data_IF_936103119882
#
_entry.id   IF_936103119882
#
_cell.length_a   1.000
_cell.length_b   1.000
_cell.length_c   1.000
_cell.angle_alpha   90.00
_cell.angle_beta   90.00
_cell.angle_gamma   90.00
#
_symmetry.space_group_name_H-M   'P 1'
#
loop_
_entity.id
_entity.type
_entity.pdbx_description
1 polymer ?
#
# COMPACT_ATOMS: atom_id res chain seq x y z
N UNK A 1 9.67 -1.42 37.16
CA UNK A 1 9.95 0.08 37.57
C UNK A 1 9.52 0.62 35.79
N UNK A 2 8.20 1.53 36.05
CA UNK A 2 7.59 2.14 34.72
C UNK A 2 8.30 3.30 34.72
N UNK A 3 8.50 3.95 33.57
CA UNK A 3 9.13 5.17 33.32
C UNK A 3 7.84 6.00 32.33
N UNK A 4 7.44 6.47 32.83
CA UNK A 4 6.69 7.54 32.02
C UNK A 4 7.46 8.97 32.10
N UNK A 5 7.16 9.53 30.40
CA UNK A 5 7.95 10.62 30.26
C UNK A 5 7.18 11.35 29.14
N UNK A 6 6.05 11.88 29.21
CA UNK A 6 5.82 13.17 29.24
C UNK A 6 5.72 13.67 27.80
N UNK A 7 5.02 13.90 27.27
CA UNK A 7 4.77 15.07 26.08
C UNK A 7 5.08 16.28 25.86
N UNK A 8 5.86 16.44 25.41
CA UNK A 8 6.07 18.10 25.37
C UNK A 8 5.78 18.87 24.03
N UNK A 9 4.12 19.28 24.26
CA UNK A 9 3.22 19.92 23.23
C UNK A 9 4.73 21.59 23.23
N UNK A 10 5.01 22.08 22.06
CA UNK A 10 5.25 22.88 21.60
C UNK A 10 5.68 23.47 20.16
N UNK A 11 5.13 24.05 19.48
CA UNK A 11 5.55 24.45 18.21
C UNK A 11 3.91 24.50 16.95
N UNK A 12 2.74 24.23 17.85
CA UNK A 12 1.77 24.87 17.30
C UNK A 12 1.73 26.62 17.14
N UNK A 13 2.36 27.24 16.22
CA UNK A 13 1.89 28.46 15.36
C UNK A 13 2.12 28.97 14.28
N UNK A 14 1.94 29.41 13.35
CA UNK A 14 1.90 29.91 11.61
C UNK A 14 1.35 29.61 10.95
N UNK A 15 -0.14 28.99 10.87
CA UNK A 15 -0.84 28.78 9.55
C UNK A 15 -2.10 28.44 9.89
N UNK A 16 -2.64 30.25 10.04
CA UNK A 16 -3.92 30.11 9.61
C UNK A 16 -3.98 31.16 8.77
N UNK A 17 -5.12 31.36 8.11
CA UNK A 17 -6.26 32.02 7.31
C UNK A 17 -5.89 32.50 5.91
N UNK A 18 -5.16 31.64 5.17
CA UNK A 18 -5.58 32.08 3.38
C UNK A 18 -6.68 31.61 3.10
N UNK A 19 -7.69 32.43 3.41
CA UNK A 19 -9.12 32.74 2.33
C UNK A 19 -9.85 31.08 1.90
N UNK A 20 -10.69 30.81 2.21
CA UNK A 20 -11.47 30.15 1.53
C UNK A 20 -11.67 30.80 0.04
N UNK A 21 -11.18 29.46 -1.04
CA UNK A 21 -11.66 30.29 -2.39
C UNK A 21 -12.58 28.80 -2.76
N UNK A 22 -13.50 28.52 -3.56
CA UNK A 22 -13.58 27.42 -4.39
C UNK A 22 -12.84 27.41 -5.67
N UNK A 23 -12.08 27.25 -5.90
CA UNK A 23 -11.31 27.40 -7.04
C UNK A 23 -11.01 26.00 -7.54
N UNK A 24 -12.44 25.62 -8.25
CA UNK A 24 -12.32 24.45 -9.41
C UNK A 24 -11.35 23.35 -8.96
N UNK A 25 -12.17 21.91 -8.42
CA UNK A 25 -11.46 21.00 -9.21
C UNK A 25 -11.67 20.87 -10.54
N UNK A 26 -10.14 21.63 -11.18
CA UNK A 26 -10.45 21.43 -12.19
C UNK A 26 -9.51 20.13 -12.60
N UNK A 27 -10.41 19.27 -13.83
CA UNK A 27 -10.06 18.25 -14.39
C UNK A 27 -8.34 18.52 -14.49
N UNK A 28 -7.58 17.73 -14.18
CA UNK A 28 -6.20 17.36 -14.24
C UNK A 28 -6.19 16.72 -15.45
N UNK A 29 -5.93 17.60 -16.77
CA UNK A 29 -6.03 17.17 -17.95
C UNK A 29 -4.85 15.75 -18.01
N UNK A 30 -5.73 14.79 -18.50
CA UNK A 30 -4.84 13.35 -18.51
C UNK A 30 -3.20 13.45 -19.15
N UNK A 31 -3.19 14.57 -19.89
CA UNK A 31 -1.12 14.66 -20.20
C UNK A 31 -0.64 15.10 -18.99
N UNK A 32 -1.19 15.97 -17.97
CA UNK A 32 -0.15 16.58 -16.39
C UNK A 32 -0.34 14.94 -16.13
N UNK A 33 -1.22 14.56 -15.88
CA UNK A 33 -1.20 13.35 -14.54
C UNK A 33 0.36 12.01 -15.10
N UNK A 34 0.04 12.24 -16.50
CA UNK A 34 1.07 10.85 -17.10
C UNK A 34 2.36 11.89 -16.40
N UNK A 35 2.44 13.24 -16.47
CA UNK A 35 3.96 13.91 -16.46
C UNK A 35 4.07 13.69 -15.19
N UNK A 36 3.44 13.86 -14.06
CA UNK A 36 3.57 13.52 -12.52
C UNK A 36 3.74 12.02 -12.36
N UNK A 37 3.21 11.12 -13.26
CA UNK A 37 3.58 9.75 -12.51
C UNK A 37 4.92 9.24 -12.93
N UNK A 38 5.16 9.92 -14.66
CA UNK A 38 6.54 9.62 -14.70
C UNK A 38 7.61 10.39 -13.79
N UNK A 39 7.59 11.78 -13.06
CA UNK A 39 8.37 12.56 -12.11
C UNK A 39 8.74 11.60 -11.03
N UNK A 40 7.37 11.18 -10.72
CA UNK A 40 7.46 10.52 -9.35
C UNK A 40 7.81 8.88 -9.24
N UNK A 41 7.86 8.37 -10.89
CA UNK A 41 8.48 7.34 -10.57
C UNK A 41 10.04 7.32 -10.84
N UNK A 42 10.32 8.53 -11.57
CA UNK A 42 11.72 8.49 -11.64
C UNK A 42 12.25 8.73 -10.65
N UNK A 43 12.04 9.42 -9.64
CA UNK A 43 12.31 9.96 -7.90
C UNK A 43 12.53 8.74 -7.47
N UNK A 44 11.41 8.00 -7.38
CA UNK A 44 11.42 6.90 -6.61
C UNK A 44 12.24 5.85 -6.66
N UNK A 45 12.68 5.50 -8.21
CA UNK A 45 13.86 4.63 -9.00
C UNK A 45 14.85 5.19 -8.68
N UNK A 46 15.45 6.45 -9.02
CA UNK A 46 16.75 6.97 -8.66
C UNK A 46 17.02 7.27 -7.22
N UNK A 47 15.30 7.41 -6.11
CA UNK A 47 16.04 7.56 -4.78
C UNK A 47 16.43 6.15 -3.88
N UNK A 48 15.79 5.60 -4.16
CA UNK A 48 15.80 3.73 -4.19
C UNK A 48 17.00 3.03 -4.40
N UNK A 49 17.39 3.12 -5.85
CA UNK A 49 18.29 2.63 -6.97
C UNK A 49 19.85 3.87 -6.86
N UNK A 50 20.56 3.39 -7.68
CA UNK A 50 21.76 3.83 -7.66
C UNK A 50 21.24 4.73 -9.05
N UNK A 51 20.35 5.72 -9.37
CA UNK A 51 20.01 6.38 -9.94
C UNK A 51 20.40 7.94 -10.01
N UNK A 52 20.66 8.53 -11.01
CA UNK A 52 21.32 9.85 -10.63
C UNK A 52 20.26 10.91 -11.48
N UNK A 53 19.29 11.39 -10.12
CA UNK A 53 18.59 12.40 -10.00
C UNK A 53 18.65 13.78 -10.26
N UNK A 54 20.00 14.09 -10.86
CA UNK A 54 20.73 15.52 -10.98
C UNK A 54 19.27 15.99 -12.44
N UNK A 55 18.99 15.21 -13.15
CA UNK A 55 18.26 15.98 -14.15
C UNK A 55 16.56 16.04 -13.92
N UNK A 56 16.24 15.59 -12.70
CA UNK A 56 14.70 15.90 -12.29
C UNK A 56 14.55 16.39 -10.83
N UNK A 57 15.78 16.50 -10.05
CA UNK A 57 15.61 16.67 -8.47
C UNK A 57 16.53 17.77 -8.76
N UNK A 58 16.41 19.14 -7.93
CA UNK A 58 17.68 20.11 -7.51
C UNK A 58 18.51 19.19 -6.27
N UNK A 59 19.41 20.07 -6.05
CA UNK A 59 20.65 19.50 -5.57
C UNK A 59 20.19 19.17 -4.28
N UNK A 60 19.36 20.21 -3.48
CA UNK A 60 18.92 20.02 -2.45
C UNK A 60 18.13 18.96 -2.14
N UNK A 61 16.90 18.60 -2.92
CA UNK A 61 16.06 17.45 -3.16
C UNK A 61 16.72 16.26 -3.08
N UNK A 62 18.22 16.73 -3.98
CA UNK A 62 19.10 15.02 -4.13
C UNK A 62 19.67 14.60 -2.68
N UNK A 63 20.53 15.72 -2.27
CA UNK A 63 20.93 15.77 -0.82
C UNK A 63 19.90 15.27 0.53
N UNK A 64 18.85 15.48 0.50
CA UNK A 64 17.40 15.27 1.51
C UNK A 64 17.65 13.56 1.34
N UNK A 65 17.09 13.13 0.50
CA UNK A 65 16.35 12.25 -0.33
C UNK A 65 17.63 10.87 -0.27
N UNK A 66 19.07 11.41 -0.11
CA UNK A 66 20.19 10.87 -0.20
C UNK A 66 20.88 10.52 1.26
N UNK A 67 20.32 11.50 2.27
CA UNK A 67 19.93 11.38 3.68
C UNK A 67 19.01 10.58 4.15
N UNK A 68 17.48 10.75 3.73
CA UNK A 68 17.05 9.98 4.31
C UNK A 68 17.06 8.40 4.11
N UNK A 69 17.36 8.16 2.83
CA UNK A 69 18.00 6.79 2.19
C UNK A 69 18.90 6.40 3.32
N UNK A 70 20.19 6.70 3.90
CA UNK A 70 21.19 6.15 4.48
C UNK A 70 20.52 6.43 5.97
N UNK A 71 19.66 6.77 6.87
CA UNK A 71 19.17 6.23 7.67
C UNK A 71 18.84 5.04 8.11
N UNK A 72 19.27 4.02 8.82
CA UNK A 72 19.15 2.10 8.64
C UNK A 72 17.34 1.74 8.86
N UNK A 73 16.54 2.59 9.68
CA UNK A 73 15.38 2.14 9.48
C UNK A 73 14.76 2.98 8.63
N UNK A 74 15.07 3.94 7.62
CA UNK A 74 13.96 4.00 6.98
C UNK A 74 14.95 2.97 5.52
N UNK A 75 15.87 2.59 5.55
CA UNK A 75 16.50 1.60 4.45
C UNK A 75 16.00 0.32 4.68
N UNK A 76 15.94 -0.02 5.80
CA UNK A 76 15.39 -1.77 6.27
C UNK A 76 13.91 -2.04 5.97
N UNK A 77 12.98 -0.32 5.72
CA UNK A 77 11.52 -0.47 5.91
C UNK A 77 11.27 -0.62 4.45
N UNK A 78 12.22 0.57 3.72
CA UNK A 78 11.90 0.55 2.12
C UNK A 78 12.53 -1.18 1.70
N UNK A 79 13.50 -1.52 1.94
CA UNK A 79 13.95 -3.09 1.54
C UNK A 79 13.12 -4.17 1.92
N UNK A 80 12.10 -3.90 2.80
CA UNK A 80 10.92 -4.74 3.28
C UNK A 80 9.50 -4.52 2.96
N UNK A 81 9.27 -3.35 2.25
CA UNK A 81 8.19 -3.09 1.19
C UNK A 81 8.36 -4.18 0.24
N UNK A 82 9.42 -3.88 -0.58
CA UNK A 82 9.97 -4.63 -1.73
C UNK A 82 9.77 -3.97 -2.99
N UNK A 83 9.51 -4.66 -4.18
CA UNK A 83 8.97 -3.42 -5.54
C UNK A 83 7.92 -2.51 -5.65
N UNK A 84 7.78 -2.17 -5.97
CA UNK A 84 6.26 -1.17 -5.79
C UNK A 84 5.48 -2.05 -7.73
N UNK A 85 4.29 -2.22 -7.17
CA UNK A 85 3.19 -2.64 -8.48
C UNK A 85 2.19 -1.77 -8.91
N UNK A 86 1.92 -1.07 -8.56
CA UNK A 86 1.16 -0.02 -8.98
C UNK A 86 1.77 1.76 -7.88
N UNK A 87 1.12 2.90 -8.75
CA UNK A 87 1.57 3.92 -8.71
C UNK A 87 0.15 5.01 -9.03
N UNK A 88 -0.26 5.94 -7.69
CA UNK A 88 -1.40 6.45 -7.62
C UNK A 88 -0.77 7.89 -7.44
N UNK A 89 -1.41 8.85 -8.64
CA UNK A 89 -0.80 10.51 -7.83
C UNK A 89 -2.93 10.78 -7.77
N UNK A 90 -2.65 11.39 -6.68
CA UNK A 90 -3.50 12.41 -5.27
C UNK A 90 -3.08 13.29 -5.07
N UNK A 91 -4.10 14.51 -4.47
CA UNK A 91 -3.79 15.99 -3.72
C UNK A 91 -3.19 16.24 -4.81
N UNK A 92 -3.22 16.84 -6.09
CA UNK A 92 -2.95 18.18 -6.68
C UNK A 92 -3.12 19.18 -6.58
N UNK A 93 -1.98 20.49 -6.08
CA UNK A 93 -2.00 21.52 -5.50
C UNK A 93 -1.23 22.48 -6.37
N UNK A 94 -2.16 23.55 -6.95
CA UNK A 94 -1.42 24.31 -8.52
C UNK A 94 -1.06 25.26 -7.11
N UNK A 95 0.17 25.97 -6.89
CA UNK A 95 0.55 26.84 -6.81
C UNK A 95 1.41 27.98 -7.57
N UNK A 96 1.06 29.01 -7.17
CA UNK A 96 1.91 30.47 -8.12
C UNK A 96 3.18 30.06 -8.70
N UNK A 97 3.69 29.48 -8.48
CA UNK A 97 5.15 29.11 -8.94
C UNK A 97 5.71 27.34 -9.06
N UNK A 98 4.44 26.55 -8.69
CA UNK A 98 4.77 25.05 -8.26
C UNK A 98 3.39 24.27 -8.52
N UNK A 99 3.67 22.74 -8.33
CA UNK A 99 2.47 22.17 -8.49
C UNK A 99 2.60 20.99 -7.40
N UNK A 100 2.22 20.94 -6.68
CA UNK A 100 2.86 20.21 -5.40
C UNK A 100 1.55 18.60 -5.63
N UNK A 101 1.96 17.41 -5.41
CA UNK A 101 1.37 16.56 -5.36
C UNK A 101 1.64 14.98 -4.59
N UNK A 102 0.90 14.36 -4.46
CA UNK A 102 1.26 12.78 -3.75
C UNK A 102 1.37 11.98 -4.61
N UNK A 103 2.39 11.09 -4.68
CA UNK A 103 2.46 10.04 -5.30
C UNK A 103 2.73 8.74 -4.17
N UNK A 104 1.26 7.69 -4.79
CA UNK A 104 1.48 6.66 -3.65
C UNK A 104 1.56 4.98 -4.22
N UNK A 105 2.85 4.62 -3.70
CA UNK A 105 3.41 3.92 -4.34
C UNK A 105 2.86 1.94 -3.41
N UNK A 106 2.30 1.49 -3.95
CA UNK A 106 1.87 -0.08 -3.32
C UNK A 106 3.08 -1.07 -3.75
N UNK A 107 3.16 -1.54 -2.40
CA UNK A 107 4.28 -2.81 -2.82
C UNK A 107 3.38 -4.11 -2.09
N UNK A 108 3.95 -5.23 -2.46
CA UNK A 108 4.20 -6.51 -2.06
C UNK A 108 3.14 -6.55 -0.74
N UNK A 109 4.62 -5.41 0.59
CA UNK A 109 4.43 -5.76 2.23
C UNK A 109 4.05 -4.32 2.44
N UNK A 110 3.33 -3.53 1.53
CA UNK A 110 2.99 -2.50 2.83
C UNK A 110 2.60 -0.83 1.50
N UNK A 111 2.99 0.06 2.31
CA UNK A 111 2.96 1.13 0.76
C UNK A 111 3.94 2.32 1.03
N UNK A 112 4.39 2.99 0.31
CA UNK A 112 5.34 4.83 0.15
C UNK A 112 4.64 5.85 -0.09
N UNK A 113 4.30 6.65 0.29
CA UNK A 113 3.68 7.75 -0.15
C UNK A 113 4.85 8.84 -0.18
N UNK A 114 4.96 9.31 -1.15
CA UNK A 114 5.59 10.31 -1.26
C UNK A 114 4.88 11.88 -2.05
N UNK A 115 5.54 13.04 -1.01
CA UNK A 115 4.68 14.04 -1.44
C UNK A 115 6.10 14.96 -2.03
N UNK A 116 5.89 15.46 -3.28
CA UNK A 116 6.77 16.03 -4.45
C UNK A 116 6.06 17.27 -4.34
N UNK A 117 7.36 18.11 -4.52
CA UNK A 117 6.73 19.36 -5.14
C UNK A 117 7.86 20.16 -6.07
N UNK A 118 7.13 19.87 -7.73
CA UNK A 118 7.35 20.04 -8.82
C UNK A 118 7.44 21.64 -9.23
N UNK A 119 8.65 22.23 -9.97
CA UNK A 119 8.54 23.40 -10.30
C UNK A 119 8.45 23.22 -11.60
N UNK A 120 7.23 24.36 -12.64
CA UNK A 120 6.98 24.28 -14.02
C UNK A 120 8.11 25.06 -14.20
N UNK A 121 8.92 26.38 -14.13
CA UNK A 121 9.76 27.03 -14.48
C UNK A 121 11.13 25.93 -14.56
N UNK A 122 11.49 25.46 -13.59
CA UNK A 122 13.11 24.85 -13.64
C UNK A 122 12.61 23.61 -13.86
N UNK A 123 11.79 22.85 -14.27
CA UNK A 123 11.03 21.87 -14.59
C UNK A 123 12.13 20.66 -13.89
N UNK A 124 11.84 20.95 -12.58
CA UNK A 124 12.79 19.84 -11.06
C UNK A 124 11.46 19.84 -10.03
N UNK A 125 12.22 18.55 -9.63
CA UNK A 125 11.35 18.81 -7.90
C UNK A 125 11.90 19.44 -7.08
N UNK A 126 11.47 20.71 -6.44
CA UNK A 126 12.30 21.37 -5.40
C UNK A 126 12.28 20.67 -3.79
N UNK A 127 11.08 20.29 -3.35
CA UNK A 127 10.91 19.80 -2.55
C UNK A 127 10.46 18.45 -2.07
N UNK A 128 11.05 17.24 -1.22
CA UNK A 128 10.27 15.96 -1.22
C UNK A 128 10.07 15.56 0.06
N UNK A 129 9.34 14.95 0.51
CA UNK A 129 8.60 14.09 1.65
C UNK A 129 8.34 12.30 1.25
N UNK A 130 8.95 11.91 2.16
CA UNK A 130 9.14 10.35 2.20
C UNK A 130 8.50 9.59 3.22
N UNK A 131 7.36 9.16 3.50
CA UNK A 131 6.53 8.56 4.13
C UNK A 131 6.68 6.57 4.17
N UNK A 132 6.94 5.67 4.74
CA UNK A 132 6.96 3.93 4.49
C UNK A 132 5.59 3.69 5.78
N UNK A 133 4.82 3.12 5.06
CA UNK A 133 4.04 2.48 5.92
C UNK A 133 3.87 0.49 5.62
N UNK A 134 4.83 -0.10 6.59
CA UNK A 134 4.95 -1.44 6.33
C UNK A 134 3.31 -1.72 6.43
N UNK A 135 2.68 -2.84 5.38
CA UNK A 135 1.68 -3.59 6.10
C UNK A 135 1.32 -4.00 7.14
N UNK A 136 0.03 -3.48 8.10
CA UNK A 136 -0.21 -3.95 9.15
C UNK A 136 -0.42 -5.76 9.56
N UNK A 137 0.24 -5.87 10.21
CA UNK A 137 0.31 -7.73 10.63
C UNK A 137 -1.46 -8.07 10.56
N UNK A 138 -1.54 -9.28 10.29
CA UNK A 138 -2.63 -9.73 9.68
C UNK A 138 -3.25 -9.89 11.73
N UNK A 139 -4.42 -9.42 11.70
CA UNK A 139 -4.68 -9.47 13.12
C UNK A 139 -4.60 -11.10 13.84
N UNK A 140 -4.44 -11.01 14.73
CA UNK A 140 -4.08 -12.43 15.38
C UNK A 140 -5.53 -12.95 15.41
N UNK A 141 -5.73 -13.82 14.69
CA UNK A 141 -7.18 -14.71 14.77
C UNK A 141 -7.62 -14.21 16.60
N UNK A 142 -8.70 -14.66 16.26
CA UNK A 142 -9.93 -14.78 17.54
C UNK A 142 -9.60 -15.98 18.63
N UNK A 143 -8.91 -16.20 19.44
CA UNK A 143 -8.45 -17.23 19.84
C UNK A 143 -9.81 -18.17 20.19
N UNK A 144 -9.81 -19.47 19.95
CA UNK A 144 -10.68 -20.32 19.28
C UNK A 144 -11.27 -20.63 20.68
N UNK A 145 -12.17 -20.16 21.30
CA UNK A 145 -12.80 -20.69 22.49
C UNK A 145 -12.96 -22.23 22.69
N UNK A 146 -12.17 -22.61 23.49
CA UNK A 146 -12.26 -24.29 23.66
C UNK A 146 -13.28 -24.68 24.04
N UNK A 147 -14.18 -25.72 22.76
CA UNK A 147 -15.30 -26.16 23.11
C UNK A 147 -15.51 -27.33 24.79
N UNK A 148 -16.40 -26.79 25.19
CA UNK A 148 -16.48 -27.54 26.22
C UNK A 148 -16.46 -29.32 25.89
N UNK A 149 -15.75 -29.96 26.97
CA UNK A 149 -15.67 -31.74 26.63
C UNK A 149 -16.73 -31.93 26.23
N UNK A 150 -17.52 -32.77 25.14
CA UNK A 150 -18.65 -33.64 25.31
C UNK A 150 -17.98 -35.09 26.43
N UNK A 151 -19.02 -35.13 27.20
CA UNK A 151 -18.80 -36.81 27.72
C UNK A 151 -19.05 -37.89 27.13
N UNK A 152 -18.56 -38.94 27.34
CA UNK A 152 -18.31 -40.08 26.93
C UNK A 152 -19.78 -41.24 27.54
N UNK A 153 -20.79 -41.21 26.22
CA UNK A 153 -22.49 -41.88 26.85
C UNK A 153 -21.77 -43.21 26.44
N UNK A 154 -21.88 -44.07 27.19
CA UNK A 154 -21.95 -45.83 26.78
C UNK A 154 -23.02 -46.77 26.27
N UNK A 155 -22.59 -47.65 24.78
CA UNK A 155 -23.15 -48.15 24.24
C UNK A 155 -24.64 -48.64 24.90
N UNK A 156 -25.76 -49.37 23.98
CA UNK A 156 -25.74 -50.17 23.50
C UNK A 156 -26.69 -50.60 21.90
N UNK A 157 -25.67 -51.49 21.15
CA UNK A 157 -26.51 -52.02 19.97
C UNK A 157 -27.45 -53.24 20.34
N UNK A 158 -28.33 -53.67 19.28
CA UNK A 158 -28.47 -54.01 18.13
C UNK A 158 -29.88 -54.01 17.50
N UNK A 159 -30.32 -54.41 16.09
CA UNK A 159 -29.86 -55.07 15.13
C UNK A 159 -30.21 -54.60 13.69
N UNK A 160 -29.36 -55.43 13.14
CA UNK A 160 -29.61 -55.15 11.60
C UNK A 160 -30.90 -55.62 10.76
N UNK A 161 -31.22 -54.56 9.91
CA UNK A 161 -32.54 -54.86 9.26
C UNK A 161 -32.30 -54.32 7.94
N UNK A 162 -32.17 -54.59 6.74
CA UNK A 162 -32.93 -54.04 5.10
C UNK A 162 -32.06 -53.28 4.65
N UNK A 163 -31.24 -54.01 3.38
CA UNK A 163 -31.11 -53.10 2.35
C UNK A 163 -32.30 -52.31 1.45
N UNK A 164 -32.24 -51.38 1.46
CA UNK A 164 -33.53 -50.83 0.09
C UNK A 164 -32.83 -49.74 -0.91
N UNK A 165 -32.21 -49.57 -1.28
CA UNK A 165 -32.55 -48.88 -2.59
C UNK A 165 -32.16 -47.10 -2.49
N UNK A 166 -31.32 -46.80 -3.28
CA UNK A 166 -31.00 -45.13 -3.78
C UNK A 166 -32.86 -45.35 -4.52
N UNK A 167 -32.94 -43.93 -4.54
CA UNK A 167 -33.73 -43.29 -5.89
C UNK A 167 -32.52 -42.18 -6.40
N UNK A 168 -31.36 -42.15 -7.85
CA UNK A 168 -30.27 -40.99 -7.95
C UNK A 168 -31.37 -40.00 -8.32
N UNK A 169 -31.14 -39.06 -7.18
CA UNK A 169 -31.81 -37.48 -7.83
C UNK A 169 -30.41 -36.85 -8.19
N UNK A 170 -30.06 -36.42 -9.83
CA UNK A 170 -29.36 -35.99 -10.49
C UNK A 170 -28.51 -34.39 -9.38
N UNK A 171 -27.03 -34.91 -9.33
CA UNK A 171 -26.68 -34.29 -8.63
C UNK A 171 -26.14 -33.57 -10.21
N UNK A 172 -25.92 -31.74 -10.47
CA UNK A 172 -25.57 -31.28 -11.65
C UNK A 172 -24.16 -32.27 -12.09
N UNK A 173 -23.83 -32.27 -13.17
CA UNK A 173 -22.71 -32.95 -13.19
C UNK A 173 -21.56 -31.41 -13.03
N UNK A 174 -20.35 -32.65 -12.23
CA UNK A 174 -19.08 -31.48 -11.63
C UNK A 174 -18.64 -30.83 -13.29
N UNK A 175 -18.04 -29.11 -13.25
CA UNK A 175 -17.93 -29.07 -14.46
C UNK A 175 -16.38 -29.22 -14.71
N UNK A 176 -16.65 -30.33 -15.91
CA UNK A 176 -15.82 -30.51 -16.54
C UNK A 176 -14.05 -29.65 -16.51
N UNK A 177 -13.41 -30.10 -15.95
CA UNK A 177 -12.13 -29.27 -15.76
C UNK A 177 -11.87 -28.49 -17.10
N UNK A 178 -11.89 -27.24 -17.34
CA UNK A 178 -11.36 -26.84 -18.48
C UNK A 178 -10.05 -27.42 -18.66
N UNK A 179 -9.68 -27.20 -20.49
CA UNK A 179 -8.83 -27.91 -21.45
C UNK A 179 -7.52 -26.59 -20.60
N UNK A 180 -7.44 -25.52 -20.16
CA UNK A 180 -6.59 -24.79 -19.22
C UNK A 180 -6.20 -25.32 -18.44
N UNK A 181 -6.59 -26.20 -17.53
CA UNK A 181 -6.46 -26.40 -15.91
C UNK A 181 -6.12 -27.43 -16.14
N UNK A 182 -5.65 -28.58 -17.56
CA UNK A 182 -4.81 -29.29 -17.88
C UNK A 182 -3.62 -28.94 -17.84
N UNK A 183 -3.61 -28.03 -19.10
CA UNK A 183 -2.16 -27.02 -18.60
C UNK A 183 -1.24 -26.50 -17.94
N UNK A 184 -1.91 -26.10 -17.38
CA UNK A 184 -1.44 -25.27 -15.99
C UNK A 184 -2.47 -25.80 -14.44
N UNK A 185 -2.23 -26.61 -14.13
CA UNK A 185 -2.74 -27.05 -12.38
C UNK A 185 -2.52 -26.40 -11.51
N UNK A 186 -1.24 -25.04 -11.49
CA UNK A 186 -1.26 -24.58 -10.40
C UNK A 186 -2.28 -23.28 -10.28
N UNK A 187 -3.19 -23.08 -11.78
CA UNK A 187 -3.64 -21.98 -11.88
C UNK A 187 -5.26 -22.45 -11.67
N UNK A 188 -5.44 -23.46 -10.79
CA UNK A 188 -6.91 -24.00 -10.98
C UNK A 188 -7.17 -24.64 -9.61
#
# INVERSE_FOLDING_TARGET
MIRKTRRTAAGYIGLCTLALSPIAQADTAPVLLEKYRTVCSDVFNGALGDGDLSLIASAKVIAELKAAMQNPDIRSTAQHLGNASSLRISDVTHLANADAFLCEFTHANGKSEWTLGYSPLSHVVEGAEVVFAPKPAPEPAPASRATPESQPTSRPSPPEVQAQSEPQGQRPPAPEQSAACRKFPDLC
#
